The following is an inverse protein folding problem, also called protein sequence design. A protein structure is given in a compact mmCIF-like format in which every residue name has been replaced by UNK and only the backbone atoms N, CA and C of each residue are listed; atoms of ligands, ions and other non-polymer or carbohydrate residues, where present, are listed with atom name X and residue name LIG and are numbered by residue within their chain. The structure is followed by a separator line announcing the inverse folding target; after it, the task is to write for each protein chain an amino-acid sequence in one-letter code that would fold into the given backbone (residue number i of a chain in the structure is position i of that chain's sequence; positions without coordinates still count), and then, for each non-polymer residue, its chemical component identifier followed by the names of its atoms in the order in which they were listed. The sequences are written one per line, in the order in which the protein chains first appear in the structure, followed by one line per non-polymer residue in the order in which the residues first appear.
data_IF_192466118941
#
_entry.id   IF_192466118941
#
_cell.length_a   1.000
_cell.length_b   1.000
_cell.length_c   1.000
_cell.angle_alpha   90.00
_cell.angle_beta   90.00
_cell.angle_gamma   90.00
#
_symmetry.space_group_name_H-M   'P 1'
#
loop_
_entity.id
_entity.type
_entity.pdbx_description
1 polymer ?
#
# COMPACT_ATOMS: atom_id res chain seq x y z
N UNK A 1 34.60 -14.53 -6.73
CA UNK A 1 33.50 -14.60 -7.81
C UNK A 1 31.95 -14.03 -6.80
N UNK A 2 31.55 -13.03 -6.72
CA UNK A 2 30.89 -12.94 -5.50
C UNK A 2 29.38 -13.58 -6.30
N UNK A 3 29.00 -14.65 -5.85
CA UNK A 3 27.26 -15.06 -6.55
C UNK A 3 26.54 -13.90 -6.05
N UNK A 4 25.74 -13.33 -7.47
CA UNK A 4 24.98 -12.08 -7.11
C UNK A 4 23.43 -13.00 -6.87
N UNK A 5 23.10 -12.94 -5.52
CA UNK A 5 21.86 -13.56 -4.85
C UNK A 5 20.90 -12.55 -5.79
N UNK A 6 19.45 -13.54 -6.30
CA UNK A 6 18.69 -12.82 -7.09
C UNK A 6 17.83 -13.11 -5.67
N UNK A 7 16.92 -11.87 -5.66
CA UNK A 7 15.64 -11.53 -4.86
C UNK A 7 14.68 -12.33 -5.07
N UNK A 8 14.10 -12.98 -4.09
CA UNK A 8 12.37 -12.86 -4.52
C UNK A 8 11.47 -11.60 -4.30
N UNK A 9 9.73 -12.02 -4.85
CA UNK A 9 9.18 -11.10 -4.60
C UNK A 9 9.18 -10.27 -3.52
N UNK A 10 8.95 -11.06 -2.61
CA UNK A 10 8.38 -11.43 -0.79
C UNK A 10 9.92 -10.23 -0.28
N UNK A 11 11.34 -10.84 -0.65
CA UNK A 11 12.36 -10.20 0.13
C UNK A 11 12.55 -8.75 -0.93
N UNK A 12 12.15 -8.46 -1.85
CA UNK A 12 11.74 -6.84 -2.33
C UNK A 12 10.73 -6.24 -1.67
N UNK A 13 9.45 -6.68 -0.92
CA UNK A 13 8.81 -6.31 -0.72
C UNK A 13 9.03 -5.55 0.83
N UNK A 14 9.86 -6.85 1.54
CA UNK A 14 10.26 -6.69 2.81
C UNK A 14 11.14 -5.05 2.80
N UNK A 15 12.12 -5.47 1.91
CA UNK A 15 13.44 -4.07 1.65
C UNK A 15 12.69 -2.72 1.58
N UNK A 16 11.41 -2.68 0.70
CA UNK A 16 10.81 -1.70 0.01
C UNK A 16 9.49 -1.03 0.96
N UNK A 17 9.60 -1.97 1.88
CA UNK A 17 8.46 -2.15 2.80
C UNK A 17 6.87 -1.71 2.22
N UNK A 18 6.50 -2.20 1.09
CA UNK A 18 5.50 -2.28 0.15
C UNK A 18 4.85 -3.62 0.26
N UNK A 19 3.34 -4.03 -0.04
CA UNK A 19 2.81 -5.23 -0.42
C UNK A 19 3.43 -5.82 -1.68
N UNK A 20 3.53 -7.38 -1.59
CA UNK A 20 3.77 -8.31 -2.64
C UNK A 20 3.25 -7.83 -3.76
N UNK A 21 2.09 -7.39 -4.18
CA UNK A 21 0.91 -7.15 -4.75
C UNK A 21 1.99 -5.62 -5.73
N UNK A 22 2.18 -4.52 -4.67
CA UNK A 22 2.76 -3.59 -5.47
C UNK A 22 4.24 -3.63 -5.92
N UNK A 23 4.67 -4.85 -5.51
CA UNK A 23 5.76 -4.88 -6.15
C UNK A 23 6.06 -5.74 -7.76
N UNK A 24 4.83 -6.48 -7.76
CA UNK A 24 4.52 -7.30 -9.43
C UNK A 24 4.06 -6.13 -10.10
N UNK A 25 3.37 -4.95 -9.65
CA UNK A 25 2.75 -4.69 -10.29
C UNK A 25 4.04 -3.34 -10.85
N UNK A 26 5.15 -2.75 -9.63
CA UNK A 26 6.20 -2.18 -10.36
C UNK A 26 7.07 -2.81 -11.26
N UNK A 27 6.91 -4.18 -11.14
CA UNK A 27 7.92 -4.85 -11.71
C UNK A 27 7.20 -5.31 -13.67
N UNK A 28 5.82 -4.94 -13.26
CA UNK A 28 4.84 -5.06 -14.37
C UNK A 28 5.13 -3.90 -15.35
N UNK A 29 5.05 -2.41 -14.49
CA UNK A 29 5.01 -1.38 -15.06
C UNK A 29 6.91 -0.86 -16.27
N UNK A 30 7.52 -1.94 -15.00
CA UNK A 30 8.78 -1.38 -15.79
C UNK A 30 9.87 -0.47 -14.64
N UNK A 31 9.21 -0.47 -13.49
CA UNK A 31 9.38 0.87 -12.89
C UNK A 31 10.58 0.05 -11.79
N UNK A 32 10.72 -0.75 -11.75
CA UNK A 32 11.57 -1.98 -11.16
C UNK A 32 12.24 -3.22 -11.74
N UNK A 33 13.52 -3.09 -12.28
CA UNK A 33 14.36 -4.27 -13.14
C UNK A 33 13.60 -5.57 -12.67
N UNK A 34 13.10 -6.48 -13.09
CA UNK A 34 12.61 -7.67 -12.68
C UNK A 34 12.63 -8.43 -13.90
N UNK A 35 14.02 -9.56 -13.81
CA UNK A 35 14.10 -10.94 -14.30
C UNK A 35 13.18 -12.19 -14.28
N UNK A 36 12.69 -12.67 -15.45
CA UNK A 36 11.90 -13.60 -15.41
C UNK A 36 12.62 -15.17 -15.41
N UNK A 37 12.90 -15.79 -14.65
CA UNK A 37 13.48 -16.59 -14.67
C UNK A 37 12.36 -17.97 -14.70
N UNK A 38 12.62 -18.87 -16.06
CA UNK A 38 12.02 -20.01 -16.54
C UNK A 38 10.18 -19.73 -16.76
N UNK A 39 10.38 -18.07 -16.87
CA UNK A 39 9.18 -17.48 -17.82
C UNK A 39 7.85 -16.92 -16.78
N UNK A 40 8.38 -17.87 -15.54
CA UNK A 40 7.12 -17.28 -14.61
C UNK A 40 7.76 -16.63 -13.36
N UNK A 41 8.61 -17.13 -12.85
CA UNK A 41 9.82 -16.39 -11.87
C UNK A 41 10.24 -14.96 -12.07
N UNK A 42 9.55 -13.89 -10.97
CA UNK A 42 9.91 -12.96 -10.97
C UNK A 42 11.41 -12.58 -10.10
N UNK A 43 12.95 -12.10 -10.57
CA UNK A 43 13.95 -12.24 -9.48
C UNK A 43 14.48 -10.63 -9.54
N UNK A 44 15.08 -10.43 -8.96
CA UNK A 44 15.45 -8.87 -8.86
C UNK A 44 16.98 -8.87 -8.66
N UNK A 45 17.51 -8.04 -8.86
CA UNK A 45 19.12 -7.76 -8.61
C UNK A 45 18.72 -6.38 -7.24
N UNK A 46 20.02 -6.91 -6.40
CA UNK A 46 19.78 -6.43 -4.96
C UNK A 46 20.33 -4.88 -5.08
N UNK A 47 21.21 -4.88 -5.94
CA UNK A 47 22.12 -3.43 -6.70
C UNK A 47 21.07 -2.38 -6.75
N UNK A 48 20.15 -2.73 -7.94
CA UNK A 48 19.25 -2.25 -8.60
C UNK A 48 17.80 -1.80 -7.63
N UNK A 49 17.18 -2.94 -6.65
CA UNK A 49 16.58 -2.53 -6.09
C UNK A 49 17.07 -1.43 -4.88
N UNK A 50 17.97 -1.60 -4.25
CA UNK A 50 18.91 -0.40 -3.22
C UNK A 50 18.77 1.01 -4.29
N UNK A 51 19.41 1.30 -5.34
CA UNK A 51 19.27 1.88 -6.43
C UNK A 51 18.23 2.53 -6.16
N UNK A 52 16.75 1.88 -6.67
CA UNK A 52 15.86 2.47 -6.47
C UNK A 52 15.17 2.85 -5.36
N UNK A 53 15.28 2.03 -4.24
CA UNK A 53 15.04 2.82 -2.89
C UNK A 53 15.92 4.11 -2.58
N UNK A 54 17.24 4.23 -2.83
CA UNK A 54 17.61 5.56 -2.56
C UNK A 54 17.47 6.93 -3.96
N UNK A 55 16.92 6.80 -5.19
CA UNK A 55 16.51 7.51 -5.62
C UNK A 55 14.70 7.69 -5.09
N UNK A 56 14.12 6.76 -4.99
CA UNK A 56 12.70 6.98 -4.88
C UNK A 56 12.91 7.78 -3.24
N UNK A 57 13.74 7.49 -2.31
CA UNK A 57 14.03 8.42 -0.94
C UNK A 57 14.58 9.66 -1.41
N UNK A 58 15.71 10.30 -2.37
CA UNK A 58 15.49 11.16 -2.59
C UNK A 58 14.55 12.11 -2.96
N UNK A 59 14.03 11.38 -4.18
CA UNK A 59 12.91 12.14 -4.83
C UNK A 59 11.76 12.21 -3.88
N UNK A 60 11.21 11.39 -2.54
CA UNK A 60 10.32 11.79 -1.13
C UNK A 60 10.69 12.42 -0.40
N UNK A 61 12.25 13.07 -0.07
CA UNK A 61 12.65 14.05 0.27
C UNK A 61 11.54 15.23 -0.96
N UNK A 62 11.62 15.02 -1.79
CA UNK A 62 10.99 16.22 -2.10
C UNK A 62 9.19 16.27 -2.39
N UNK A 63 8.81 14.99 -2.56
CA UNK A 63 7.97 14.38 -2.65
C UNK A 63 6.90 14.03 -1.72
N UNK A 64 7.23 13.42 -0.54
CA UNK A 64 6.94 13.53 0.60
C UNK A 64 5.54 14.91 0.78
N UNK A 65 5.75 15.56 0.82
CA UNK A 65 4.59 16.95 0.22
C UNK A 65 3.44 16.64 -0.37
N UNK A 66 3.66 15.35 -1.06
CA UNK A 66 2.23 15.45 -2.36
C UNK A 66 2.19 14.11 -2.52
N UNK A 67 1.92 13.70 -1.68
CA UNK A 67 0.65 12.58 -1.27
C UNK A 67 -0.48 12.96 -0.60
N UNK A 68 -0.83 13.59 -0.70
CA UNK A 68 -2.09 13.90 0.17
C UNK A 68 -2.73 12.99 -0.85
N UNK A 69 -3.24 12.32 -0.10
CA UNK A 69 -4.32 11.49 0.34
C UNK A 69 -5.29 12.59 -0.06
N UNK A 70 -6.52 12.68 -0.35
CA UNK A 70 -7.59 13.65 -0.26
C UNK A 70 -7.93 13.23 1.42
N UNK A 71 -8.25 14.16 2.17
CA UNK A 71 -8.92 13.65 3.60
C UNK A 71 -10.29 13.15 3.35
N UNK A 72 -11.18 13.74 2.33
CA UNK A 72 -12.31 12.55 1.64
C UNK A 72 -12.17 10.99 1.43
N UNK A 73 -11.12 10.42 0.77
CA UNK A 73 -10.70 9.23 0.82
C UNK A 73 -10.98 8.69 2.19
N UNK A 74 -10.35 8.77 3.02
CA UNK A 74 -10.08 8.24 4.35
C UNK A 74 -11.32 8.41 5.25
N UNK A 75 -12.04 9.44 5.00
CA UNK A 75 -13.53 9.97 5.52
C UNK A 75 -14.52 8.83 4.56
N UNK A 76 -14.37 8.94 3.70
CA UNK A 76 -15.23 7.63 2.85
C UNK A 76 -14.91 6.33 3.46
N UNK A 77 -13.58 5.92 3.53
CA UNK A 77 -13.42 4.62 3.79
C UNK A 77 -13.74 4.16 5.52
N UNK A 78 -13.77 5.32 6.21
CA UNK A 78 -14.36 5.00 7.70
C UNK A 78 -15.80 5.02 7.97
N UNK A 79 -16.98 5.86 6.80
CA UNK A 79 -18.06 5.41 6.79
C UNK A 79 -18.96 4.22 6.38
N UNK A 80 -17.93 3.73 5.23
CA UNK A 80 -18.11 2.31 4.47
C UNK A 80 -17.64 1.18 5.41
N UNK A 81 -16.45 1.50 6.24
CA UNK A 81 -16.30 0.74 6.89
C UNK A 81 -16.99 0.33 8.45
N UNK A 82 -17.81 1.55 8.59
CA UNK A 82 -18.87 1.64 9.94
C UNK A 82 -20.08 1.54 9.77
N UNK A 83 -20.70 1.09 8.51
CA UNK A 83 -22.16 1.37 7.50
C UNK A 83 -22.73 1.10 8.83
N UNK A 84 -22.57 -0.61 9.59
CA UNK A 84 -23.44 -1.44 10.79
C UNK A 84 -23.32 -0.15 11.97
N UNK A 85 -22.25 0.58 12.54
CA UNK A 85 -22.18 1.22 13.57
C UNK A 85 -22.95 2.02 13.21
N UNK A 86 -22.83 3.13 12.06
CA UNK A 86 -24.03 4.11 12.09
C UNK A 86 -25.32 4.02 12.62
N UNK A 87 -25.65 3.21 11.47
CA UNK A 87 -27.25 2.86 11.88
C UNK A 87 -27.88 2.11 12.94
N UNK A 88 -26.70 1.39 13.75
CA UNK A 88 -26.95 1.28 15.06
C UNK A 88 -26.94 2.21 16.05
N UNK A 89 -26.17 3.29 16.02
CA UNK A 89 -26.16 4.40 16.62
C UNK A 89 -27.53 5.61 16.57
N UNK A 90 -28.16 5.18 14.80
CA UNK A 90 -29.44 6.23 14.84
C UNK A 90 -30.46 5.42 15.43
N UNK A 91 -30.24 3.81 15.24
CA UNK A 91 -31.36 3.18 15.84
C UNK A 91 -31.57 3.26 17.24
N UNK A 92 -30.75 3.43 17.78
CA UNK A 92 -30.82 3.60 19.50
C UNK A 92 -30.93 5.11 20.29
N UNK A 93 -30.27 6.44 19.36
CA UNK A 93 -31.08 7.51 19.12
C UNK A 93 -32.45 7.39 18.95
N UNK A 94 -33.16 7.10 18.25
CA UNK A 94 -34.29 6.99 17.91
C UNK A 94 -35.33 6.26 18.88
N UNK A 95 -34.58 5.51 19.75
CA UNK A 95 -35.53 4.46 21.06
C UNK A 95 -34.79 5.54 21.53
N UNK A 96 -34.20 6.48 22.14
CA UNK A 96 -33.79 7.58 22.94
C UNK A 96 -34.64 8.30 23.28
N UNK A 97 -34.89 8.99 21.84
CA UNK A 97 -36.05 10.28 21.75
C UNK A 97 -37.43 9.33 21.88
N UNK A 98 -37.82 8.47 21.87
CA UNK A 98 -39.11 7.58 21.71
C UNK A 98 -39.04 7.55 23.49
N UNK A 99 -38.66 7.09 24.26
CA UNK A 99 -38.51 7.00 25.55
C UNK A 99 -38.45 8.38 26.69
N UNK A 100 -37.61 9.39 25.73
CA UNK A 100 -37.62 10.92 26.50
C UNK A 100 -39.09 11.57 26.49
N UNK A 101 -39.53 11.30 25.33
CA UNK A 101 -40.88 12.02 24.49
C UNK A 101 -42.02 11.30 24.64
N UNK A 102 -42.01 10.40 25.04
CA UNK A 102 -43.62 9.47 25.66
C UNK A 102 -42.91 9.83 27.53
#
# INVERSE_FOLDING_TARGET
MSQEKLLTVREVAIILNISEKEVVDLAQTGTIPAYKVGGVFLRFKKDQIQEYRNSTRSSLSKVSLRKSTPLREKISDFFYFNDFYILSGLFIFLLLVVIFRG
#
